data_IF_183244528985
#
_entry.id   IF_183244528985
#
_cell.length_a   1.000
_cell.length_b   1.000
_cell.length_c   1.000
_cell.angle_alpha   90.00
_cell.angle_beta   90.00
_cell.angle_gamma   90.00
#
_symmetry.space_group_name_H-M   'P 1'
#
loop_
_entity.id
_entity.type
_entity.pdbx_description
1 polymer ?
#
# COMPACT_ATOMS: atom_id res chain seq x y z
N UNK A 1 -57.34 47.50 -9.57
CA UNK A 1 -57.40 46.02 -9.59
C UNK A 1 -56.48 45.72 -9.95
N UNK A 2 -56.13 44.94 -9.09
CA UNK A 2 -54.06 43.84 -9.26
C UNK A 2 -52.70 44.92 -9.79
N UNK A 3 -51.96 44.78 -9.26
CA UNK A 3 -51.24 44.17 -7.68
C UNK A 3 -50.46 43.68 -8.18
N UNK A 4 -48.91 44.01 -9.07
CA UNK A 4 -47.89 43.56 -8.94
C UNK A 4 -46.86 43.10 -7.97
N UNK A 5 -46.85 41.99 -7.61
CA UNK A 5 -46.11 41.48 -6.35
C UNK A 5 -44.84 40.86 -7.45
N UNK A 6 -43.68 41.75 -6.81
CA UNK A 6 -42.72 41.40 -7.17
C UNK A 6 -42.39 40.12 -5.99
N UNK A 7 -41.57 39.51 -6.39
CA UNK A 7 -40.96 38.60 -5.44
C UNK A 7 -39.64 38.09 -6.08
N UNK A 8 -39.11 39.20 -5.26
CA UNK A 8 -37.84 39.38 -4.69
C UNK A 8 -36.85 38.28 -4.38
N UNK A 9 -35.88 37.62 -4.97
CA UNK A 9 -35.50 36.39 -4.38
C UNK A 9 -34.91 36.14 -3.33
N UNK A 10 -34.70 35.03 -2.63
CA UNK A 10 -34.61 34.61 -1.49
C UNK A 10 -33.30 34.76 -1.34
N UNK A 11 -32.63 36.21 -1.45
CA UNK A 11 -30.85 36.35 -0.97
C UNK A 11 -30.60 35.30 0.31
N UNK A 12 -30.04 34.58 -0.14
CA UNK A 12 -29.74 33.36 1.10
C UNK A 12 -28.70 33.88 1.62
N UNK A 13 -28.55 34.39 2.49
CA UNK A 13 -28.28 35.30 3.48
C UNK A 13 -27.29 34.17 4.22
N UNK A 14 -26.03 33.97 3.54
CA UNK A 14 -24.89 32.95 3.94
C UNK A 14 -23.89 33.95 4.88
N UNK A 15 -24.37 33.47 6.11
CA UNK A 15 -22.91 34.49 7.15
C UNK A 15 -21.46 34.03 6.58
N UNK A 16 -20.85 35.52 6.41
CA UNK A 16 -19.66 35.82 5.79
C UNK A 16 -18.57 34.95 7.00
N UNK A 17 -18.80 34.29 8.09
CA UNK A 17 -17.60 33.90 8.84
C UNK A 17 -18.05 32.29 8.83
N UNK A 18 -18.91 31.95 7.88
CA UNK A 18 -18.97 30.58 7.52
C UNK A 18 -18.47 30.10 6.21
N UNK A 19 -18.91 30.97 5.57
CA UNK A 19 -17.95 31.39 4.34
C UNK A 19 -16.81 31.40 4.28
N UNK A 20 -15.90 32.22 4.74
CA UNK A 20 -14.18 32.11 5.02
C UNK A 20 -14.01 31.04 6.00
N UNK A 21 -14.68 30.23 7.35
CA UNK A 21 -13.99 29.09 7.47
C UNK A 21 -14.37 27.86 6.74
N UNK A 22 -15.06 27.93 5.64
CA UNK A 22 -15.15 26.88 4.20
C UNK A 22 -13.62 26.65 3.64
N UNK A 23 -13.67 28.25 3.41
CA UNK A 23 -12.36 28.74 2.64
C UNK A 23 -11.21 28.22 3.05
N UNK A 24 -11.06 28.30 4.61
CA UNK A 24 -10.05 28.09 5.02
C UNK A 24 -9.61 26.64 5.16
N UNK A 25 -10.49 25.94 5.50
CA UNK A 25 -10.88 24.16 5.42
C UNK A 25 -10.16 23.90 4.23
N UNK A 26 -10.70 24.50 2.72
CA UNK A 26 -10.35 24.06 1.37
C UNK A 26 -9.28 24.29 1.22
N UNK A 27 -8.25 25.63 1.50
CA UNK A 27 -6.48 25.71 1.90
C UNK A 27 -6.14 24.84 2.34
N UNK A 28 -6.91 24.48 3.41
CA UNK A 28 -5.61 23.66 3.73
C UNK A 28 -5.65 21.93 3.49
N UNK A 29 -6.95 21.78 3.41
CA UNK A 29 -6.83 20.64 2.65
C UNK A 29 -6.24 20.51 1.31
N UNK A 30 -6.14 21.57 0.45
CA UNK A 30 -5.47 21.26 -1.40
C UNK A 30 -4.22 21.72 -0.57
N UNK A 31 -3.45 22.01 0.72
CA UNK A 31 -2.19 22.11 0.66
C UNK A 31 -1.69 20.58 0.85
N UNK A 32 -2.91 19.72 2.01
CA UNK A 32 -1.96 18.90 2.60
C UNK A 32 -2.37 17.83 1.66
N UNK A 33 -3.39 17.95 0.51
CA UNK A 33 -3.24 16.73 -0.62
C UNK A 33 -1.68 16.95 -1.71
N UNK A 34 -1.70 18.40 -1.42
CA UNK A 34 0.05 18.42 -2.26
C UNK A 34 0.83 18.01 -1.77
N UNK A 35 1.43 17.69 -0.23
CA UNK A 35 2.35 17.81 0.42
C UNK A 35 2.11 15.70 0.49
N UNK A 36 0.71 15.33 0.55
CA UNK A 36 0.55 13.62 0.62
C UNK A 36 1.08 13.04 -0.60
N UNK A 37 1.24 13.82 -1.60
CA UNK A 37 2.40 12.77 -2.38
C UNK A 37 1.76 11.73 -2.85
N UNK A 38 2.17 10.91 -4.09
CA UNK A 38 1.89 10.01 -4.65
C UNK A 38 2.23 8.80 -3.65
N UNK A 39 1.14 7.72 -3.37
CA UNK A 39 1.39 6.62 -2.24
C UNK A 39 1.36 5.41 -3.81
N UNK A 40 2.81 5.78 -4.59
CA UNK A 40 3.30 4.80 -5.13
C UNK A 40 3.58 3.58 -4.72
N UNK A 41 2.80 2.49 -4.06
CA UNK A 41 3.16 1.13 -3.11
C UNK A 41 4.29 0.94 -4.35
N UNK A 42 5.46 0.54 -2.93
CA UNK A 42 6.47 -0.31 -3.83
C UNK A 42 6.67 -1.31 -4.69
N UNK A 43 7.14 -2.33 -5.62
CA UNK A 43 7.62 -3.06 -6.10
C UNK A 43 8.58 -3.89 -5.86
N UNK A 44 8.01 -5.50 -6.24
CA UNK A 44 8.98 -6.19 -5.86
C UNK A 44 9.55 -6.89 -7.33
N UNK A 45 10.73 -5.99 -7.69
CA UNK A 45 11.21 -6.05 -9.06
C UNK A 45 12.02 -7.41 -9.31
N UNK A 46 12.68 -7.95 -8.41
CA UNK A 46 13.88 -9.50 -8.11
C UNK A 46 13.16 -10.48 -6.83
N UNK A 47 13.44 -11.19 -7.05
CA UNK A 47 13.50 -12.13 -5.88
C UNK A 47 14.66 -13.27 -6.44
N UNK A 48 15.58 -13.10 -5.63
CA UNK A 48 16.84 -14.44 -5.49
C UNK A 48 17.44 -15.19 -4.21
N UNK A 49 17.90 -16.41 -5.14
CA UNK A 49 17.73 -17.49 -4.01
C UNK A 49 19.48 -17.88 -3.61
N UNK A 50 20.27 -17.71 -3.05
CA UNK A 50 21.42 -17.96 -2.57
C UNK A 50 21.98 -19.00 -1.60
N UNK A 51 22.14 -20.51 -1.76
CA UNK A 51 22.46 -21.16 -0.79
C UNK A 51 24.10 -21.08 -0.49
N UNK A 52 23.95 -20.78 0.50
CA UNK A 52 25.31 -20.90 1.27
C UNK A 52 25.34 -22.18 2.31
N UNK A 53 27.06 -22.73 2.73
CA UNK A 53 26.35 -23.92 3.54
C UNK A 53 26.03 -23.68 4.58
N UNK A 54 25.92 -22.81 5.43
CA UNK A 54 25.23 -23.08 6.67
C UNK A 54 23.58 -21.56 6.63
N UNK A 55 23.57 -21.56 5.39
CA UNK A 55 22.07 -20.82 5.32
C UNK A 55 21.78 -20.23 4.12
N UNK A 56 20.67 -20.60 3.40
CA UNK A 56 20.01 -19.74 2.81
C UNK A 56 19.62 -18.37 2.91
N UNK A 57 20.27 -17.98 1.63
CA UNK A 57 19.39 -16.50 1.20
C UNK A 57 18.30 -16.01 0.57
N UNK A 58 17.81 -15.35 0.86
CA UNK A 58 16.48 -14.95 -0.02
C UNK A 58 16.77 -13.45 0.05
N UNK A 59 16.50 -13.04 -0.86
CA UNK A 59 16.53 -11.38 -1.62
C UNK A 59 15.36 -10.99 -2.26
N UNK A 60 14.60 -10.14 -1.74
CA UNK A 60 13.76 -9.52 -2.65
C UNK A 60 14.55 -8.00 -2.84
N UNK A 61 14.20 -7.80 -3.92
CA UNK A 61 14.64 -6.47 -4.76
C UNK A 61 13.06 -5.44 -4.88
N UNK A 62 13.59 -4.87 -4.62
CA UNK A 62 12.28 -3.52 -4.57
C UNK A 62 12.90 -2.03 -5.18
N UNK A 63 12.02 -1.52 -5.87
CA UNK A 63 11.65 -0.48 -6.84
C UNK A 63 11.79 0.78 -5.79
N UNK A 64 11.38 0.60 -4.40
CA UNK A 64 11.08 1.67 -3.47
C UNK A 64 11.24 1.10 -1.68
N UNK A 65 11.75 2.03 -1.06
CA UNK A 65 11.67 1.57 0.40
C UNK A 65 10.11 1.02 0.66
N UNK A 66 9.78 -0.29 1.24
CA UNK A 66 8.65 -0.96 1.59
C UNK A 66 8.52 -1.11 2.98
N UNK A 67 7.73 -1.45 3.94
CA UNK A 67 7.92 -1.71 5.13
C UNK A 67 7.54 -3.52 5.20
N UNK A 68 8.07 -4.15 6.27
CA UNK A 68 7.87 -5.91 6.38
C UNK A 68 7.60 -6.41 7.14
N UNK A 69 6.97 -8.13 7.67
CA UNK A 69 6.94 -8.21 8.49
C UNK A 69 7.04 -9.97 8.23
N UNK A 70 7.95 -10.79 8.97
CA UNK A 70 8.38 -12.07 8.98
C UNK A 70 7.46 -12.94 9.90
N UNK A 71 7.02 -13.40 9.70
CA UNK A 71 5.78 -14.94 10.77
C UNK A 71 6.70 -16.31 10.72
N UNK A 72 6.56 -17.21 10.99
CA UNK A 72 7.36 -18.42 11.12
C UNK A 72 5.92 -19.70 11.62
N UNK A 73 5.54 -20.63 10.98
CA UNK A 73 4.85 -21.30 11.07
C UNK A 73 5.27 -23.08 11.31
N UNK A 74 5.17 -23.76 12.25
CA UNK A 74 5.11 -24.77 11.64
C UNK A 74 4.15 -25.72 10.87
N UNK A 75 4.33 -26.11 9.87
CA UNK A 75 3.14 -26.95 8.77
C UNK A 75 3.85 -28.31 8.68
N UNK A 76 2.55 -29.19 8.25
CA UNK A 76 2.96 -30.38 8.39
C UNK A 76 3.93 -31.30 7.77
N UNK A 77 5.07 -31.43 8.07
CA UNK A 77 6.48 -32.23 7.32
C UNK A 77 8.03 -30.86 7.71
N UNK A 78 7.29 -30.04 8.27
CA UNK A 78 8.47 -28.66 8.36
C UNK A 78 8.33 -27.55 9.21
N UNK A 79 8.89 -26.51 8.56
CA UNK A 79 8.72 -25.16 9.41
C UNK A 79 8.46 -24.26 7.63
N UNK A 80 7.61 -23.15 7.30
CA UNK A 80 7.51 -22.05 6.96
C UNK A 80 7.84 -20.94 7.58
N UNK A 81 8.03 -19.97 6.68
CA UNK A 81 8.47 -18.66 6.74
C UNK A 81 7.68 -17.71 5.49
N UNK A 82 6.82 -17.26 6.36
CA UNK A 82 6.02 -16.37 5.79
C UNK A 82 6.18 -14.55 5.77
N UNK A 83 7.23 -13.83 4.72
CA UNK A 83 7.31 -12.89 4.56
C UNK A 83 5.91 -11.93 3.72
N UNK A 84 5.60 -10.78 4.65
CA UNK A 84 4.70 -10.12 3.96
C UNK A 84 5.19 -8.74 4.14
N UNK A 85 5.60 -8.57 2.76
CA UNK A 85 6.30 -7.01 2.21
C UNK A 85 4.71 -5.97 1.83
N UNK A 86 4.92 -4.91 2.19
CA UNK A 86 3.87 -3.56 1.83
C UNK A 86 4.58 -2.82 -0.03
N UNK A 87 4.58 -4.19 -0.24
CA UNK A 87 5.44 -3.69 -2.12
C UNK A 87 4.32 -4.67 -2.52
N UNK A 88 3.42 -4.24 -4.14
CA UNK A 88 3.08 -5.06 -5.18
C UNK A 88 4.29 -5.94 -5.47
N UNK A 89 3.49 -6.96 -6.10
CA UNK A 89 4.34 -8.18 -6.93
C UNK A 89 3.40 -9.16 -8.12
N UNK A 90 3.84 -9.13 -9.09
CA UNK A 90 3.62 -10.09 -10.08
C UNK A 90 3.81 -11.37 -9.24
N UNK A 91 3.19 -12.32 -9.35
CA UNK A 91 3.05 -14.03 -8.71
C UNK A 91 4.51 -14.39 -9.05
N UNK A 92 5.02 -15.10 -8.70
CA UNK A 92 6.24 -15.99 -8.97
C UNK A 92 6.61 -16.94 -7.99
N UNK A 93 7.27 -18.09 -8.42
CA UNK A 93 7.38 -19.37 -7.45
C UNK A 93 8.98 -19.55 -8.16
N UNK A 94 9.63 -19.44 -7.31
CA UNK A 94 11.37 -20.12 -7.43
C UNK A 94 11.73 -21.15 -6.70
N UNK A 95 12.18 -22.03 -6.83
CA UNK A 95 12.64 -23.23 -7.00
C UNK A 95 14.18 -22.66 -5.84
N UNK A 96 14.18 -23.66 -5.49
CA UNK A 96 15.85 -23.56 -4.84
C UNK A 96 16.41 -25.08 -4.66
N UNK A 97 17.54 -25.54 -5.00
CA UNK A 97 18.05 -26.58 -5.10
C UNK A 97 19.20 -27.27 -3.47
N UNK A 98 18.88 -25.68 -2.26
CA UNK A 98 19.34 -25.78 -1.45
C UNK A 98 18.66 -26.94 -0.46
N UNK A 99 19.75 -27.51 0.43
CA UNK A 99 18.58 -28.63 1.84
C UNK A 99 17.75 -27.95 2.42
N UNK A 100 17.90 -26.34 2.86
CA UNK A 100 16.79 -25.85 3.94
C UNK A 100 15.93 -24.93 3.36
N UNK A 101 15.66 -24.54 1.92
CA UNK A 101 14.87 -23.71 1.57
C UNK A 101 14.63 -24.79 0.17
N UNK A 102 13.08 -25.55 -0.37
CA UNK A 102 12.89 -26.13 -1.37
C UNK A 102 12.61 -24.85 -2.40
N UNK A 103 11.94 -23.80 -1.85
CA UNK A 103 11.59 -22.80 -2.50
C UNK A 103 10.72 -21.70 -1.80
N UNK A 104 10.22 -20.53 -2.97
CA UNK A 104 9.74 -19.46 -2.48
C UNK A 104 8.55 -19.04 -3.59
N UNK A 105 7.25 -19.38 -2.94
CA UNK A 105 5.99 -18.83 -3.64
C UNK A 105 5.45 -17.32 -3.39
N UNK A 106 5.89 -16.19 -4.30
CA UNK A 106 4.89 -14.97 -4.24
C UNK A 106 4.11 -14.77 -4.63
N UNK A 107 2.93 -14.16 -3.59
CA UNK A 107 1.61 -13.92 -4.25
C UNK A 107 1.50 -12.42 -4.03
N UNK A 108 0.61 -11.67 -4.86
CA UNK A 108 -0.04 -10.67 -4.73
C UNK A 108 -0.93 -10.85 -3.86
N UNK A 109 -1.08 -9.57 -2.55
CA UNK A 109 -2.42 -9.81 -1.43
C UNK A 109 -3.08 -8.23 -1.31
N UNK A 110 -4.00 -7.63 -2.35
CA UNK A 110 -3.85 -6.21 -2.41
C UNK A 110 -3.38 -5.36 -2.98
N UNK A 111 -2.51 -4.37 -2.32
CA UNK A 111 -0.94 -3.26 -2.44
C UNK A 111 0.12 -4.17 -2.06
N UNK A 112 -0.19 -5.13 -1.59
CA UNK A 112 1.38 -5.69 -0.49
C UNK A 112 1.77 -7.24 -1.49
N UNK A 113 2.35 -7.97 -0.80
CA UNK A 113 2.72 -9.60 -1.63
C UNK A 113 3.11 -10.51 -0.06
N UNK A 114 3.00 -11.63 -0.46
CA UNK A 114 3.02 -12.27 0.73
C UNK A 114 3.87 -13.51 0.05
N UNK A 115 5.51 -13.94 0.51
CA UNK A 115 6.05 -14.72 0.44
C UNK A 115 6.41 -15.77 1.06
N UNK A 116 6.04 -17.00 1.00
CA UNK A 116 6.31 -18.02 1.45
C UNK A 116 7.39 -18.76 0.92
N UNK A 117 8.23 -19.19 1.99
CA UNK A 117 9.71 -19.72 1.92
C UNK A 117 9.22 -20.96 2.76
N UNK A 118 9.42 -22.38 1.64
CA UNK A 118 9.22 -23.73 2.30
C UNK A 118 10.93 -24.43 2.12
#
# INVERSE_FOLDING_TARGET
MYGARSTTGTARDEDPRKLRRLANIATALAVLAILAGPAWSARVVEVRVGNHPKFTRVVFELDAPAGYRIERHAVDGGHEVVVKLSAASAPRQLKSSGPVVAGVDLEQSGTDSVARVR
#
